data_IF_227711207849
#
_entry.id   IF_227711207849
#
_cell.length_a   1.000
_cell.length_b   1.000
_cell.length_c   1.000
_cell.angle_alpha   90.00
_cell.angle_beta   90.00
_cell.angle_gamma   90.00
#
_symmetry.space_group_name_H-M   'P 1'
#
loop_
_entity.id
_entity.type
_entity.pdbx_description
1 polymer ?
#
# COMPACT_ATOMS: atom_id res chain seq x y z
N UNK A 1 -38.11 4.04 16.26
CA UNK A 1 -36.65 4.95 17.40
C UNK A 1 -36.34 6.23 16.87
N UNK A 2 -35.86 6.64 17.63
CA UNK A 2 -36.11 7.85 18.08
C UNK A 2 -34.55 8.46 17.14
N UNK A 3 -35.33 10.06 16.26
CA UNK A 3 -33.67 10.60 15.74
C UNK A 3 -32.66 10.78 16.65
N UNK A 4 -32.15 10.78 17.45
CA UNK A 4 -31.25 11.50 18.39
C UNK A 4 -30.72 10.29 19.04
N UNK A 5 -31.46 8.99 18.88
CA UNK A 5 -31.00 7.64 19.07
C UNK A 5 -30.06 6.92 17.74
N UNK A 6 -30.61 7.28 16.93
CA UNK A 6 -29.68 7.08 15.52
C UNK A 6 -28.70 8.11 15.61
N UNK A 7 -28.66 8.70 15.44
CA UNK A 7 -27.23 9.74 15.67
C UNK A 7 -26.43 9.45 16.67
N UNK A 8 -26.69 9.26 17.96
CA UNK A 8 -25.47 8.67 18.50
C UNK A 8 -25.02 7.55 18.69
N UNK A 9 -25.80 6.56 17.76
CA UNK A 9 -25.42 5.23 17.11
C UNK A 9 -24.74 4.91 16.33
N UNK A 10 -25.15 5.95 15.54
CA UNK A 10 -23.88 6.19 14.24
C UNK A 10 -22.41 6.84 14.24
N UNK A 11 -22.66 8.01 15.68
CA UNK A 11 -20.93 8.26 16.08
C UNK A 11 -20.40 7.45 16.66
N UNK A 12 -21.19 6.43 17.01
CA UNK A 12 -20.35 5.55 17.92
C UNK A 12 -20.07 4.31 17.32
N UNK A 13 -20.39 3.82 16.09
CA UNK A 13 -19.96 2.94 14.86
C UNK A 13 -18.75 3.85 14.37
N UNK A 14 -18.72 4.65 14.14
CA UNK A 14 -18.09 5.50 13.52
C UNK A 14 -16.75 5.69 14.57
N UNK A 15 -16.62 5.68 15.51
CA UNK A 15 -15.63 5.88 16.68
C UNK A 15 -14.79 4.79 16.79
N UNK A 16 -15.60 3.64 16.39
CA UNK A 16 -15.14 1.96 16.73
C UNK A 16 -14.48 2.04 15.39
N UNK A 17 -15.20 2.20 14.79
CA UNK A 17 -14.24 1.92 12.98
C UNK A 17 -13.00 3.03 13.24
N UNK A 18 -12.80 4.11 13.61
CA UNK A 18 -11.48 4.53 13.30
C UNK A 18 -10.62 4.00 14.90
N UNK A 19 -11.62 3.13 16.05
CA UNK A 19 -10.57 2.90 16.52
C UNK A 19 -10.23 1.22 16.33
N UNK A 20 -10.41 0.67 15.40
CA UNK A 20 -10.31 -0.94 14.84
C UNK A 20 -9.21 -0.44 13.52
N UNK A 21 -9.60 0.92 12.88
CA UNK A 21 -8.09 1.47 11.90
C UNK A 21 -7.33 1.72 12.61
N UNK A 22 -6.86 2.32 13.63
CA UNK A 22 -6.15 2.81 13.86
C UNK A 22 -5.04 1.80 14.78
N UNK A 23 -5.79 1.19 15.35
CA UNK A 23 -5.32 0.17 15.64
C UNK A 23 -4.25 -1.14 15.16
N UNK A 24 -5.18 -1.48 14.21
CA UNK A 24 -4.91 -2.46 13.06
C UNK A 24 -3.18 -1.41 12.24
N UNK A 25 -3.58 -0.23 12.14
CA UNK A 25 -2.33 0.28 11.25
C UNK A 25 -1.61 0.28 12.78
N UNK A 26 -1.48 0.37 13.76
CA UNK A 26 -0.11 0.75 15.00
C UNK A 26 0.48 -1.07 14.64
N UNK A 27 -0.61 -1.87 14.95
CA UNK A 27 -0.05 -3.00 14.66
C UNK A 27 1.07 -3.68 13.70
N UNK A 28 0.34 -2.80 12.38
CA UNK A 28 1.19 -3.22 11.06
C UNK A 28 2.95 -2.45 11.24
N UNK A 29 2.48 -1.22 12.22
CA UNK A 29 3.89 -0.47 12.22
C UNK A 29 4.83 -0.87 13.13
N UNK A 30 4.37 -1.66 13.90
CA UNK A 30 5.13 -1.91 15.26
C UNK A 30 5.72 -3.48 14.77
N UNK A 31 4.73 -4.25 13.78
CA UNK A 31 5.32 -5.56 13.60
C UNK A 31 6.36 -5.59 12.17
N UNK A 32 6.41 -4.48 11.13
CA UNK A 32 6.60 -4.21 9.71
C UNK A 32 8.73 -4.25 10.01
N UNK A 33 9.21 -5.23 8.99
CA UNK A 33 10.85 -4.80 9.41
C UNK A 33 10.82 -3.82 8.20
N UNK A 34 11.55 -2.73 9.10
CA UNK A 34 12.13 -1.57 8.16
C UNK A 34 13.19 -1.78 7.42
N UNK A 35 14.22 -2.73 8.14
CA UNK A 35 15.49 -2.77 7.66
C UNK A 35 16.01 -3.64 6.80
N UNK A 36 15.03 -4.32 6.40
CA UNK A 36 15.00 -5.53 5.44
C UNK A 36 14.64 -5.16 3.92
N UNK A 37 15.13 -5.54 2.63
CA UNK A 37 14.50 -5.21 1.64
C UNK A 37 13.35 -6.07 1.20
N UNK A 38 12.25 -5.56 0.47
CA UNK A 38 11.35 -6.09 0.15
C UNK A 38 11.90 -7.20 -0.70
N UNK A 39 10.98 -8.85 -0.81
CA UNK A 39 11.51 -9.87 -1.20
C UNK A 39 9.83 -10.40 -1.37
N UNK A 40 10.85 -11.84 -1.97
CA UNK A 40 9.13 -12.57 -2.12
C UNK A 40 7.94 -12.11 -3.67
N UNK A 41 6.86 -11.90 -2.86
CA UNK A 41 5.86 -11.58 -4.41
C UNK A 41 5.88 -10.04 -4.22
N UNK A 42 6.25 -9.75 -3.35
CA UNK A 42 6.92 -7.78 -2.64
C UNK A 42 6.87 -7.32 -3.88
N UNK A 43 8.81 -8.26 -4.19
CA UNK A 43 9.66 -8.26 -4.99
C UNK A 43 9.72 -8.14 -6.14
N UNK A 44 8.48 -9.13 -6.62
CA UNK A 44 7.83 -9.47 -7.85
C UNK A 44 7.11 -7.87 -8.34
N UNK A 45 5.75 -7.85 -7.50
CA UNK A 45 5.25 -6.55 -7.91
C UNK A 45 5.97 -4.99 -7.55
N UNK A 46 7.27 -4.84 -6.93
CA UNK A 46 8.59 -3.97 -6.94
C UNK A 46 8.68 -3.91 -9.06
N UNK A 47 9.22 -5.10 -9.17
CA UNK A 47 10.05 -5.00 -10.50
C UNK A 47 8.96 -4.70 -11.58
N UNK A 48 7.97 -5.20 -11.65
CA UNK A 48 6.95 -4.86 -12.44
C UNK A 48 7.00 -3.04 -12.43
N UNK A 49 6.37 -3.06 -11.03
CA UNK A 49 6.12 -1.73 -11.29
C UNK A 49 7.10 -0.34 -11.79
N UNK A 50 8.41 -0.63 -11.59
CA UNK A 50 9.55 0.05 -11.50
C UNK A 50 9.69 -0.02 -13.19
N UNK A 51 9.68 -1.21 -13.68
CA UNK A 51 9.75 -1.22 -15.27
C UNK A 51 8.06 -0.44 -15.99
N UNK A 52 7.49 -0.63 -15.49
CA UNK A 52 6.23 0.05 -15.93
C UNK A 52 6.52 1.37 -16.16
N UNK A 53 7.04 1.95 -15.21
CA UNK A 53 7.46 4.05 -14.63
C UNK A 53 8.87 4.14 -16.06
N UNK A 54 9.06 2.97 -15.73
CA UNK A 54 10.78 3.20 -16.82
C UNK A 54 11.31 2.88 -18.39
N UNK A 55 9.61 2.22 -18.58
CA UNK A 55 9.46 1.96 -20.13
C UNK A 55 8.14 3.03 -20.57
N UNK A 56 7.67 3.55 -19.42
CA UNK A 56 6.66 4.45 -19.73
C UNK A 56 5.35 3.91 -20.43
N UNK A 57 5.01 2.81 -20.44
CA UNK A 57 3.97 1.89 -21.12
C UNK A 57 3.98 0.30 -19.64
N UNK A 58 3.25 -0.29 -19.90
CA UNK A 58 3.01 -1.78 -18.97
C UNK A 58 3.89 -2.95 -19.52
N UNK A 59 4.50 -3.51 -18.93
CA UNK A 59 5.59 -4.15 -19.21
C UNK A 59 5.20 -5.10 -19.97
N UNK A 60 6.21 -6.20 -21.02
CA UNK A 60 5.33 -6.92 -21.86
C UNK A 60 6.37 -8.23 -21.65
N UNK A 61 5.85 -9.65 -21.16
CA UNK A 61 6.61 -10.74 -21.14
C UNK A 61 6.80 -11.19 -19.80
N UNK A 62 6.06 -9.89 -18.72
CA UNK A 62 6.77 -10.42 -17.12
C UNK A 62 5.13 -11.49 -16.87
N UNK A 63 5.36 -12.86 -16.70
CA UNK A 63 4.63 -13.31 -16.21
C UNK A 63 4.05 -13.70 -14.84
N UNK A 64 3.49 -12.31 -14.06
CA UNK A 64 3.01 -11.65 -13.25
C UNK A 64 1.20 -12.33 -13.80
N UNK A 65 1.21 -13.36 -11.98
CA UNK A 65 -0.81 -13.85 -12.07
C UNK A 65 -1.62 -12.54 -11.74
N UNK A 66 -1.36 -11.74 -11.22
CA UNK A 66 -1.67 -10.53 -10.06
C UNK A 66 -0.76 -9.08 -10.48
N UNK A 67 -1.32 -8.26 -11.68
CA UNK A 67 -0.52 -7.25 -11.81
C UNK A 67 -1.39 -5.72 -11.10
N UNK A 68 -2.47 -6.27 -10.55
CA UNK A 68 -3.47 -4.95 -10.02
C UNK A 68 -2.29 -4.05 -9.06
N UNK A 69 -1.90 -4.70 -8.31
CA UNK A 69 -0.64 -4.06 -7.15
C UNK A 69 0.25 -3.49 -7.45
N UNK A 70 1.18 -4.25 -8.63
CA UNK A 70 2.14 -3.63 -9.12
C UNK A 70 1.59 -2.48 -10.01
N UNK A 71 0.76 -2.20 -10.71
CA UNK A 71 -0.56 -1.11 -11.62
C UNK A 71 0.16 -0.24 -10.51
N UNK A 72 -1.17 -0.24 -9.42
CA UNK A 72 -1.51 0.75 -8.54
C UNK A 72 -0.52 1.40 -8.02
N UNK A 73 1.63 0.74 -7.88
CA UNK A 73 2.17 0.73 -7.21
C UNK A 73 2.85 1.70 -8.18
N UNK A 74 3.08 1.62 -9.35
CA UNK A 74 3.63 2.38 -10.50
C UNK A 74 2.62 3.81 -10.47
N UNK A 75 1.73 3.71 -10.20
CA UNK A 75 0.53 5.41 -10.09
C UNK A 75 2.10 6.16 -8.86
N UNK A 76 2.45 5.66 -7.75
CA UNK A 76 3.51 6.41 -7.16
C UNK A 76 4.65 6.11 -7.49
N UNK A 77 5.22 5.42 -8.19
CA UNK A 77 6.79 5.51 -8.58
C UNK A 77 6.59 6.62 -9.54
N UNK A 78 6.20 7.26 -10.15
CA UNK A 78 6.14 8.23 -11.20
C UNK A 78 6.57 9.55 -10.78
N UNK A 79 5.90 9.50 -9.71
CA UNK A 79 6.32 10.71 -8.90
C UNK A 79 7.30 11.04 -8.14
N UNK A 80 8.58 9.29 -7.80
CA UNK A 80 9.60 8.85 -7.02
C UNK A 80 10.71 9.07 -7.66
N UNK A 81 11.85 9.61 -7.21
CA UNK A 81 13.19 9.44 -8.02
C UNK A 81 13.24 7.87 -8.10
N UNK A 82 13.43 7.13 -9.09
CA UNK A 82 13.90 6.02 -9.53
C UNK A 82 15.44 5.58 -9.53
N UNK A 83 15.94 6.26 -9.46
CA UNK A 83 17.74 6.55 -9.47
C UNK A 83 18.10 5.56 -8.44
N UNK A 84 17.45 5.59 -7.26
CA UNK A 84 17.67 5.19 -5.82
C UNK A 84 16.66 3.88 -5.54
N UNK A 85 16.76 2.59 -5.90
CA UNK A 85 15.56 1.21 -5.55
C UNK A 85 14.99 1.12 -4.27
N UNK A 86 16.23 1.33 -3.48
CA UNK A 86 15.76 1.83 -1.76
C UNK A 86 14.97 2.43 -1.68
N UNK A 87 14.55 3.80 -2.17
CA UNK A 87 13.45 4.79 -1.94
C UNK A 87 11.97 4.65 -2.73
N UNK A 88 11.93 3.29 -3.68
CA UNK A 88 11.25 2.88 -4.46
C UNK A 88 10.51 1.58 -3.39
N UNK A 89 11.62 1.01 -2.87
CA UNK A 89 11.38 -0.33 -1.64
C UNK A 89 10.53 0.67 -0.56
N UNK A 90 10.83 1.59 -0.13
CA UNK A 90 10.55 2.21 1.52
C UNK A 90 8.95 3.14 1.01
N UNK A 91 8.71 3.53 -0.23
CA UNK A 91 7.67 3.75 -1.21
C UNK A 91 6.53 2.48 -0.85
N UNK A 92 6.53 1.83 -1.61
CA UNK A 92 6.01 0.61 -1.75
C UNK A 92 5.32 -0.05 -0.11
N UNK A 93 6.60 -0.03 0.45
CA UNK A 93 6.44 -0.26 1.85
C UNK A 93 5.75 0.46 2.61
N UNK A 94 5.54 1.65 3.11
CA UNK A 94 4.53 2.84 3.47
C UNK A 94 3.29 2.31 2.79
N UNK A 95 3.09 2.19 1.56
CA UNK A 95 1.94 1.60 1.09
C UNK A 95 1.22 0.36 1.67
N UNK A 96 1.78 -0.37 1.52
CA UNK A 96 1.41 -1.62 2.18
C UNK A 96 1.06 -1.83 3.56
N UNK A 97 2.04 -1.06 4.36
CA UNK A 97 1.45 -0.99 5.61
C UNK A 97 0.08 -0.17 5.77
N UNK A 98 0.47 1.22 4.83
CA UNK A 98 -1.27 1.83 5.03
C UNK A 98 -2.63 1.22 4.70
N UNK A 99 -2.24 0.77 3.62
CA UNK A 99 -3.28 -0.04 2.64
C UNK A 99 -3.20 -1.35 2.62
#
# INVERSE_FOLDING_TARGET
MSQKSYYSEKKQSILFLGLILSLGLGIRFYYFPIDIPIVTDGFFSFVYATKTVFEGGLPIGYAVTNTGWSNFLSLFFVFADTTDPLRLMDIQRTLSIVL
#
